data_IF_535470801752
#
_entry.id   IF_535470801752
#
_cell.length_a   1.000
_cell.length_b   1.000
_cell.length_c   1.000
_cell.angle_alpha   90.00
_cell.angle_beta   90.00
_cell.angle_gamma   90.00
#
_symmetry.space_group_name_H-M   'P 1'
#
loop_
_entity.id
_entity.type
_entity.pdbx_description
1 polymer ?
#
# COMPACT_ATOMS: atom_id res chain seq x y z
N UNK A 1 21.55 -6.53 -33.75
CA UNK A 1 21.74 -5.15 -32.24
C UNK A 1 20.29 -5.65 -32.03
N UNK A 2 20.18 -6.53 -30.66
CA UNK A 2 19.33 -6.83 -30.08
C UNK A 2 18.38 -6.04 -29.32
N UNK A 3 16.91 -5.16 -29.88
CA UNK A 3 16.50 -3.71 -29.56
C UNK A 3 15.91 -4.78 -28.35
N UNK A 4 16.35 -4.89 -26.55
CA UNK A 4 15.82 -5.29 -25.47
C UNK A 4 14.54 -3.78 -25.43
N UNK A 5 13.43 -5.13 -25.82
CA UNK A 5 11.62 -4.17 -25.86
C UNK A 5 11.87 -3.81 -23.93
N UNK A 6 11.35 -2.42 -23.54
CA UNK A 6 11.43 -2.54 -21.83
C UNK A 6 9.67 -3.49 -21.60
N UNK A 7 10.58 -4.26 -20.47
CA UNK A 7 9.60 -5.20 -19.58
C UNK A 7 8.22 -4.36 -19.84
N UNK A 8 7.05 -3.96 -20.26
CA UNK A 8 5.83 -3.81 -19.91
C UNK A 8 5.29 -4.64 -18.83
N UNK A 9 6.20 -4.38 -16.96
CA UNK A 9 5.04 -5.05 -16.28
C UNK A 9 3.85 -4.91 -16.02
N UNK A 10 3.31 -5.35 -16.75
CA UNK A 10 2.03 -5.21 -16.81
C UNK A 10 1.24 -4.11 -15.60
N UNK A 11 0.70 -2.91 -15.54
CA UNK A 11 0.68 -2.41 -15.02
C UNK A 11 -1.15 -2.63 -14.32
N UNK A 12 -1.75 -3.25 -15.16
CA UNK A 12 -2.81 -3.75 -14.58
C UNK A 12 -3.08 -4.33 -13.55
N UNK A 13 -2.03 -5.54 -13.84
CA UNK A 13 -2.11 -6.96 -12.57
C UNK A 13 -1.91 -5.77 -10.97
N UNK A 14 -1.05 -5.02 -11.04
CA UNK A 14 -0.38 -4.35 -9.71
C UNK A 14 -1.16 -3.31 -9.69
N UNK A 15 -2.28 -2.56 -10.49
CA UNK A 15 -3.14 -1.88 -9.83
C UNK A 15 -4.42 -2.69 -9.55
N UNK A 16 -4.90 -3.45 -10.13
CA UNK A 16 -6.15 -4.83 -9.51
C UNK A 16 -5.71 -4.74 -8.70
N UNK A 17 -4.31 -5.71 -8.02
CA UNK A 17 -3.79 -5.72 -6.55
C UNK A 17 -4.15 -4.61 -5.41
N UNK A 18 -3.76 -3.23 -5.92
CA UNK A 18 -3.66 -2.08 -4.79
C UNK A 18 -5.16 -1.81 -4.71
N UNK A 19 -6.51 -1.88 -5.76
CA UNK A 19 -7.44 -1.77 -5.89
C UNK A 19 -8.15 -2.95 -4.63
N UNK A 20 -7.80 -3.85 -4.88
CA UNK A 20 -8.48 -4.95 -3.83
C UNK A 20 -7.78 -5.40 -2.45
N UNK A 21 -6.63 -4.67 -2.33
CA UNK A 21 -5.89 -4.30 -0.91
C UNK A 21 -6.59 -3.36 -0.35
N UNK A 22 -6.72 -1.86 -1.05
CA UNK A 22 -7.91 -1.34 -0.62
C UNK A 22 -9.22 -1.24 -0.18
N UNK A 23 -9.52 -2.08 -0.75
CA UNK A 23 -11.15 -2.89 -0.80
C UNK A 23 -11.09 -3.04 0.81
N UNK A 24 -10.46 -4.41 0.74
CA UNK A 24 -10.10 -5.38 2.12
C UNK A 24 -9.39 -4.42 3.23
N UNK A 25 -8.87 -3.39 3.03
CA UNK A 25 -8.57 -2.54 4.12
C UNK A 25 -9.86 -1.51 4.84
N UNK A 26 -11.03 -1.23 3.56
CA UNK A 26 -12.41 -0.26 3.75
C UNK A 26 -13.02 -1.42 4.72
N UNK A 27 -12.55 -2.49 4.19
CA UNK A 27 -14.19 -3.46 4.96
C UNK A 27 -13.62 -4.03 6.34
N UNK A 28 -11.74 -3.56 6.37
CA UNK A 28 -11.53 -4.19 8.00
C UNK A 28 -11.35 -5.62 8.02
N UNK A 29 -10.89 -6.58 6.51
CA UNK A 29 -10.83 -7.98 6.52
C UNK A 29 -9.35 -8.22 6.00
N UNK A 30 -8.92 -8.52 7.29
CA UNK A 30 -7.80 -8.65 7.47
C UNK A 30 -7.16 -10.41 7.05
N UNK A 31 -8.10 -11.09 6.94
CA UNK A 31 -7.93 -12.11 6.38
C UNK A 31 -8.00 -12.19 4.57
N UNK A 32 -8.76 -11.37 3.94
CA UNK A 32 -8.84 -11.27 2.40
C UNK A 32 -7.54 -10.82 1.74
N UNK A 33 -6.95 -9.15 3.16
CA UNK A 33 -6.12 -8.55 2.97
C UNK A 33 -4.86 -9.37 3.09
N UNK A 34 -4.39 -10.12 3.51
CA UNK A 34 -3.70 -11.29 3.40
C UNK A 34 -3.55 -12.46 2.09
N UNK A 35 -5.32 -13.08 2.17
CA UNK A 35 -5.38 -13.55 0.65
C UNK A 35 -4.05 -12.91 -0.22
N UNK A 36 -4.98 -11.64 -0.74
CA UNK A 36 -4.62 -10.85 -2.06
C UNK A 36 -2.85 -10.56 -1.74
N UNK A 37 -2.52 -10.13 -0.33
CA UNK A 37 -0.74 -10.35 -0.70
C UNK A 37 -0.38 -11.49 -0.29
N UNK A 38 -0.44 -12.39 -0.54
CA UNK A 38 0.15 -14.19 -0.47
C UNK A 38 -0.30 -14.90 -2.07
N UNK A 39 -1.45 -14.01 -2.63
CA UNK A 39 -1.91 -14.82 -3.68
C UNK A 39 -1.11 -13.66 -4.91
N UNK A 40 -0.47 -12.59 -4.49
CA UNK A 40 0.07 -12.00 -6.08
C UNK A 40 1.28 -12.54 -6.75
N UNK A 41 1.38 -12.41 -7.99
CA UNK A 41 1.50 -13.24 -8.72
C UNK A 41 3.23 -12.52 -8.91
N UNK A 42 3.35 -11.42 -8.26
CA UNK A 42 5.15 -11.26 -7.98
C UNK A 42 4.66 -10.54 -5.97
N UNK A 43 5.55 -11.54 -5.60
CA UNK A 43 5.81 -10.88 -3.73
C UNK A 43 6.12 -9.15 -3.95
N UNK A 44 7.41 -8.77 -4.86
CA UNK A 44 7.39 -7.52 -4.71
C UNK A 44 5.86 -6.13 -4.94
N UNK A 45 5.22 -7.02 -5.65
CA UNK A 45 4.19 -6.20 -6.21
C UNK A 45 3.24 -5.77 -4.95
N UNK A 46 3.12 -6.71 -3.98
CA UNK A 46 1.86 -6.91 -2.75
C UNK A 46 3.04 -5.85 -1.47
N UNK A 47 4.48 -6.13 -1.95
CA UNK A 47 4.86 -5.32 -0.51
C UNK A 47 5.38 -3.75 -1.20
N UNK A 48 5.13 -3.59 -2.72
CA UNK A 48 4.89 -2.23 -3.17
C UNK A 48 3.60 -1.75 -2.94
N UNK A 49 2.45 -2.41 -3.11
CA UNK A 49 1.40 -1.72 -3.25
C UNK A 49 0.61 -1.28 -1.47
N UNK A 50 1.46 -1.96 -0.53
CA UNK A 50 1.36 -2.03 1.03
C UNK A 50 1.89 -0.82 1.07
N UNK A 51 3.21 -0.76 0.89
CA UNK A 51 3.96 0.57 1.15
C UNK A 51 3.86 2.11 0.90
N UNK A 52 3.22 1.71 -0.78
CA UNK A 52 2.26 2.50 -1.56
C UNK A 52 1.09 3.22 -0.72
N UNK A 53 0.23 2.41 -0.07
CA UNK A 53 -1.06 2.64 0.39
C UNK A 53 -0.69 3.03 1.64
N UNK A 54 0.66 2.69 2.89
CA UNK A 54 0.69 3.02 4.18
C UNK A 54 1.12 4.72 3.53
N UNK A 55 2.15 4.60 2.38
CA UNK A 55 2.43 6.10 2.56
C UNK A 55 1.41 7.44 1.98
N UNK A 56 0.77 6.93 1.66
CA UNK A 56 -0.60 7.31 1.42
C UNK A 56 -1.92 8.34 2.31
N UNK A 57 -1.59 6.76 3.30
CA UNK A 57 -2.75 7.28 4.49
C UNK A 57 -1.80 8.24 5.16
N UNK A 58 -0.28 7.89 5.50
CA UNK A 58 0.52 8.84 6.62
C UNK A 58 0.19 10.20 6.14
N UNK A 59 0.74 10.31 4.24
CA UNK A 59 0.76 11.67 4.48
C UNK A 59 -0.81 12.05 4.18
N UNK A 60 -2.27 11.96 4.13
CA UNK A 60 -3.04 12.00 4.23
C UNK A 60 -3.47 12.68 5.87
N UNK A 61 -3.39 12.06 6.89
CA UNK A 61 -3.51 12.28 8.16
C UNK A 61 -2.48 13.49 9.05
N UNK A 62 -1.16 13.10 8.14
CA UNK A 62 -0.22 14.35 8.04
C UNK A 62 -1.03 15.64 7.65
N UNK A 63 -1.63 16.22 6.40
CA UNK A 63 -2.17 16.88 5.97
C UNK A 63 -3.08 17.16 6.86
N UNK A 64 -4.58 16.42 7.11
CA UNK A 64 -5.50 16.76 7.96
C UNK A 64 -5.21 17.80 9.25
N UNK A 65 -3.86 17.13 10.16
CA UNK A 65 -3.56 17.84 11.35
C UNK A 65 -2.55 18.49 11.41
N UNK A 66 -1.91 18.91 9.78
CA UNK A 66 -0.83 20.01 10.14
C UNK A 66 0.58 19.86 10.55
N UNK A 67 0.90 18.31 10.64
CA UNK A 67 2.36 17.74 11.17
C UNK A 67 3.42 17.26 10.27
N UNK A 68 4.16 16.98 10.17
CA UNK A 68 5.09 16.34 9.77
C UNK A 68 4.87 14.69 9.59
N UNK A 69 4.79 13.81 8.75
CA UNK A 69 4.13 12.54 8.23
C UNK A 69 4.71 11.74 8.70
N UNK A 70 6.52 12.29 9.53
CA UNK A 70 7.28 11.25 10.23
C UNK A 70 6.72 11.04 11.70
N UNK A 71 5.91 11.92 12.23
CA UNK A 71 5.36 12.28 13.16
C UNK A 71 4.24 11.16 13.39
N UNK A 72 3.42 11.20 12.55
CA UNK A 72 2.15 9.93 12.39
C UNK A 72 2.48 8.66 12.11
N UNK A 73 4.09 8.47 11.09
CA UNK A 73 4.73 7.33 11.47
C UNK A 73 5.42 6.80 13.16
N UNK A 74 5.61 7.75 13.25
CA UNK A 74 6.03 7.61 15.30
C UNK A 74 5.34 7.59 16.05
N UNK A 75 4.13 7.90 15.91
CA UNK A 75 2.55 8.06 16.49
C UNK A 75 2.10 6.31 16.44
N UNK A 76 1.90 5.86 15.28
CA UNK A 76 1.47 4.76 14.62
C UNK A 76 2.42 3.49 15.31
N UNK A 77 3.32 3.21 15.19
CA UNK A 77 4.61 2.79 15.34
C UNK A 77 4.57 2.51 17.39
N UNK A 78 4.31 3.20 17.80
CA UNK A 78 4.14 3.56 19.50
C UNK A 78 3.16 2.93 20.00
N UNK A 79 1.92 3.12 19.50
CA UNK A 79 0.31 3.27 19.62
C UNK A 79 -0.29 2.26 18.91
N UNK A 80 0.03 1.81 17.80
CA UNK A 80 -0.68 0.88 16.46
C UNK A 80 -1.82 1.31 16.02
N UNK A 81 -2.44 2.89 16.32
CA UNK A 81 -3.62 3.66 16.16
C UNK A 81 -3.36 4.80 15.50
N UNK A 82 -3.71 4.93 14.17
CA UNK A 82 -4.28 6.26 13.69
C UNK A 82 -4.38 7.71 14.43
N UNK A 83 -3.63 8.76 14.31
CA UNK A 83 -3.96 9.93 14.81
C UNK A 83 -4.94 10.44 14.29
N UNK A 84 -6.34 10.56 14.41
CA UNK A 84 -7.59 10.89 13.80
C UNK A 84 -7.92 12.38 13.80
#
# INVERSE_FOLDING_TARGET
MTITEPVRVGCESGFATAISMAEAAADRNPAWWNEIRMGADDALDAAYCSSTLLGMLLQSAAHRLGVPAADIWDHIRRTGELPL
#
